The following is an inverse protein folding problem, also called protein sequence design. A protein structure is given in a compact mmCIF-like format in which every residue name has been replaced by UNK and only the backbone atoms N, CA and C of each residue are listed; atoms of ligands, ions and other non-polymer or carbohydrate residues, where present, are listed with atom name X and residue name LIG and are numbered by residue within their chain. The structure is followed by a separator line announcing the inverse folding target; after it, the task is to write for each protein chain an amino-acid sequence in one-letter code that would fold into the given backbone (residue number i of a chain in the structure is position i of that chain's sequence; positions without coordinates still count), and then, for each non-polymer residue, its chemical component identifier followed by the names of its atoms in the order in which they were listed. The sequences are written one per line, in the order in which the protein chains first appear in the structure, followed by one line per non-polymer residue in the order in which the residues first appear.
data_IF_415136219656
#
_entry.id   IF_415136219656
#
_cell.length_a   1.000
_cell.length_b   1.000
_cell.length_c   1.000
_cell.angle_alpha   90.00
_cell.angle_beta   90.00
_cell.angle_gamma   90.00
#
_symmetry.space_group_name_H-M   'P 1'
#
loop_
_entity.id
_entity.type
_entity.pdbx_description
1 polymer ?
#
# COMPACT_ATOMS: atom_id res chain seq x y z
N UNK A 1 11.00 2.01 -1.70
CA UNK A 1 9.49 2.68 -1.28
C UNK A 1 9.40 4.28 -0.97
N UNK A 2 8.52 4.65 -1.15
CA UNK A 2 8.87 6.65 -0.84
C UNK A 2 8.38 7.29 0.30
N UNK A 3 7.78 6.31 1.42
CA UNK A 3 7.01 6.43 2.15
C UNK A 3 8.07 5.98 3.62
N UNK A 4 9.27 6.24 2.79
CA UNK A 4 10.24 5.43 4.43
C UNK A 4 11.69 6.37 3.67
N UNK A 5 12.66 6.37 4.74
CA UNK A 5 13.98 7.07 4.28
C UNK A 5 14.36 6.63 3.07
N UNK A 6 15.15 7.09 2.61
CA UNK A 6 16.66 5.90 1.74
C UNK A 6 17.14 5.41 2.57
N UNK A 7 18.02 5.47 3.35
CA UNK A 7 18.48 4.21 4.48
C UNK A 7 17.90 3.11 4.85
N UNK A 8 16.13 3.13 5.27
CA UNK A 8 15.71 2.50 5.16
C UNK A 8 15.80 0.94 4.33
N UNK A 9 16.55 1.47 3.02
CA UNK A 9 15.91 0.49 1.83
C UNK A 9 17.13 -0.42 2.06
N UNK A 10 18.17 -0.53 2.58
CA UNK A 10 19.75 -1.45 3.09
C UNK A 10 19.03 -2.66 3.37
N UNK A 11 19.08 -3.80 2.56
CA UNK A 11 18.34 -5.23 3.06
C UNK A 11 16.99 -5.21 2.76
N UNK A 12 16.30 -4.29 1.93
CA UNK A 12 14.89 -4.38 1.75
C UNK A 12 14.49 -5.46 0.44
N UNK A 13 13.71 -6.30 0.20
CA UNK A 13 12.96 -6.60 -0.96
C UNK A 13 12.53 -5.56 -2.02
N UNK A 14 13.36 -5.57 -3.00
CA UNK A 14 12.68 -4.80 -4.21
C UNK A 14 11.42 -4.79 -4.27
N UNK A 15 10.69 -3.86 -4.53
CA UNK A 15 9.08 -3.69 -4.47
C UNK A 15 9.21 -3.81 -6.82
N UNK A 16 8.10 -5.04 -6.43
CA UNK A 16 8.29 -5.57 -7.82
C UNK A 16 7.19 -5.25 -8.86
N UNK A 17 6.49 -4.11 -8.35
CA UNK A 17 5.25 -3.32 -8.67
C UNK A 17 5.16 -2.11 -8.38
N UNK A 18 4.09 -1.48 -8.98
CA UNK A 18 3.93 -0.11 -8.70
C UNK A 18 2.25 0.48 -8.42
N UNK A 19 1.93 0.58 -6.96
CA UNK A 19 0.66 0.60 -6.88
C UNK A 19 0.07 1.89 -7.62
N UNK A 20 -1.16 2.36 -8.44
CA UNK A 20 -1.40 3.35 -9.00
C UNK A 20 -3.05 3.43 -8.45
N UNK A 21 -3.28 4.44 -7.70
CA UNK A 21 -4.86 4.40 -7.41
C UNK A 21 -5.31 5.19 -8.68
N UNK A 22 -6.45 5.32 -9.12
CA UNK A 22 -6.66 5.78 -10.53
C UNK A 22 -8.60 6.96 -10.44
N UNK A 23 -8.56 7.76 -9.93
CA UNK A 23 -9.67 8.47 -9.57
C UNK A 23 -10.94 8.35 -11.19
N UNK A 24 -11.64 7.47 -11.18
CA UNK A 24 -12.38 6.94 -12.60
C UNK A 24 -13.64 6.25 -12.16
N UNK A 25 -14.90 6.54 -12.01
CA UNK A 25 -16.07 6.15 -11.80
C UNK A 25 -16.96 5.43 -12.58
N UNK A 26 -16.48 5.56 -13.93
CA UNK A 26 -17.00 4.60 -15.25
C UNK A 26 -16.02 3.81 -16.51
N UNK A 27 -16.51 2.81 -16.70
CA UNK A 27 -15.89 1.63 -17.72
C UNK A 27 -15.58 2.16 -18.88
N UNK A 28 -16.13 3.35 -19.39
CA UNK A 28 -15.71 4.29 -20.62
C UNK A 28 -14.39 5.10 -20.37
N UNK A 29 -14.62 5.57 -19.37
CA UNK A 29 -13.39 6.36 -18.91
C UNK A 29 -11.58 5.51 -18.55
N UNK A 30 -12.26 4.56 -17.80
CA UNK A 30 -11.22 3.49 -17.88
C UNK A 30 -10.93 2.86 -18.81
N UNK A 31 -11.72 2.25 -19.26
CA UNK A 31 -11.01 1.77 -21.12
C UNK A 31 -10.27 2.94 -22.44
N UNK A 32 -10.58 4.23 -21.97
CA UNK A 32 -9.85 5.37 -22.40
C UNK A 32 -8.65 5.42 -21.78
N UNK A 33 -8.35 5.12 -20.48
CA UNK A 33 -7.16 5.39 -19.70
C UNK A 33 -5.98 4.10 -20.07
N UNK A 34 -6.60 2.61 -20.29
CA UNK A 34 -5.95 1.53 -20.88
C UNK A 34 -5.68 2.13 -22.51
N UNK A 35 -6.28 2.14 -23.60
CA UNK A 35 -6.30 3.19 -24.27
C UNK A 35 -4.65 3.67 -24.40
N UNK A 36 -4.33 4.71 -23.79
CA UNK A 36 -3.45 5.24 -23.07
C UNK A 36 -1.98 5.06 -22.82
N UNK A 37 -2.28 3.94 -21.92
CA UNK A 37 -1.09 2.67 -21.10
C UNK A 37 -0.89 1.93 -22.56
N UNK A 38 -1.68 1.62 -23.55
CA UNK A 38 -1.43 0.42 -24.80
C UNK A 38 -0.51 1.36 -25.60
N UNK A 39 -1.11 2.61 -25.98
CA UNK A 39 0.02 3.81 -26.87
C UNK A 39 1.13 3.96 -26.11
N UNK A 40 1.03 4.00 -24.88
CA UNK A 40 2.72 4.31 -24.91
C UNK A 40 3.66 3.00 -24.37
N UNK A 41 3.19 1.50 -24.71
CA UNK A 41 3.85 -0.33 -25.09
C UNK A 41 3.27 -0.78 -23.64
N UNK A 42 2.49 0.08 -22.56
CA UNK A 42 2.05 -0.83 -21.99
C UNK A 42 1.66 -1.98 -22.51
N UNK A 43 1.58 -3.23 -21.35
CA UNK A 43 0.78 -4.10 -21.77
C UNK A 43 -0.33 -4.83 -20.64
N UNK A 44 -1.37 -5.61 -20.67
CA UNK A 44 -1.77 -6.28 -19.54
C UNK A 44 -0.94 -7.49 -19.26
N UNK A 45 -0.92 -7.46 -18.06
CA UNK A 45 -0.36 -8.71 -17.44
C UNK A 45 -1.20 -10.08 -17.63
N UNK A 46 -0.67 -10.90 -18.34
CA UNK A 46 -1.62 -12.27 -18.61
C UNK A 46 -1.18 -13.36 -18.10
N UNK A 47 0.06 -13.31 -17.26
CA UNK A 47 0.63 -14.70 -17.02
C UNK A 47 -1.16 -15.25 -15.95
N UNK A 48 -0.89 -16.32 -15.62
CA UNK A 48 -1.86 -17.26 -14.63
C UNK A 48 -2.08 -16.33 -13.29
N UNK A 49 -1.12 -16.09 -12.58
CA UNK A 49 -0.72 -15.07 -11.46
C UNK A 49 -1.79 -13.85 -11.44
N UNK A 50 -1.58 -13.17 -12.65
CA UNK A 50 -1.50 -11.91 -12.84
C UNK A 50 -3.38 -10.89 -12.10
N UNK A 51 -3.28 -10.35 -11.38
CA UNK A 51 -4.30 -9.45 -10.57
C UNK A 51 -4.70 -8.50 -12.04
N UNK A 52 -6.14 -8.77 -12.14
CA UNK A 52 -6.78 -8.04 -13.36
C UNK A 52 -6.56 -6.72 -13.60
N UNK A 53 -5.88 -5.60 -12.65
CA UNK A 53 -5.58 -4.57 -12.97
C UNK A 53 -3.55 -3.89 -12.98
N UNK A 54 -2.82 -5.26 -13.01
CA UNK A 54 -1.80 -5.39 -13.00
C UNK A 54 -1.05 -5.22 -14.72
N UNK A 55 -0.36 -4.23 -15.07
CA UNK A 55 0.11 -4.09 -16.07
C UNK A 55 1.68 -4.19 -16.50
N UNK A 56 2.32 -4.54 -17.31
CA UNK A 56 3.88 -4.72 -17.35
C UNK A 56 4.21 -3.90 -18.43
N UNK A 57 5.23 -2.74 -17.66
CA UNK A 57 5.83 -1.43 -18.60
C UNK A 57 6.57 -1.75 -20.00
N UNK A 58 6.80 -1.20 -21.25
CA UNK A 58 7.63 -1.56 -22.18
C UNK A 58 9.17 -1.37 -21.62
N UNK A 59 9.78 -2.90 -22.32
CA UNK A 59 11.07 -3.56 -22.11
C UNK A 59 11.91 -2.39 -21.99
N UNK A 60 11.78 -1.18 -22.65
CA UNK A 60 12.75 -0.11 -22.51
C UNK A 60 13.20 0.79 -20.96
N UNK A 61 11.62 0.46 -20.28
CA UNK A 61 12.18 0.95 -18.92
C UNK A 61 12.25 -0.39 -17.86
N UNK A 62 12.62 -1.55 -18.10
CA UNK A 62 13.30 -2.68 -17.57
C UNK A 62 11.62 -3.71 -17.84
N UNK A 63 11.78 -4.39 -16.33
CA UNK A 63 10.98 -5.37 -15.90
C UNK A 63 9.76 -4.59 -15.02
N UNK A 64 9.00 -3.06 -15.16
CA UNK A 64 8.73 -2.94 -14.01
C UNK A 64 6.96 -3.70 -14.15
N UNK A 65 6.61 -3.83 -13.01
CA UNK A 65 4.74 -4.29 -13.02
C UNK A 65 4.40 -2.78 -12.51
N UNK A 66 2.87 -2.41 -12.81
CA UNK A 66 2.36 -1.67 -12.81
C UNK A 66 0.49 -1.74 -12.12
N UNK A 67 0.20 -1.74 -10.82
CA UNK A 67 -0.98 -2.32 -10.49
C UNK A 67 -1.74 -1.13 -10.62
N UNK A 68 -3.02 -0.85 -11.79
CA UNK A 68 -3.90 0.52 -11.74
C UNK A 68 -4.84 -0.17 -11.11
N UNK A 69 -5.78 0.67 -10.23
CA UNK A 69 -6.54 0.57 -9.28
C UNK A 69 -7.46 1.32 -9.25
N UNK A 70 -8.93 0.94 -10.05
CA UNK A 70 -9.76 2.31 -10.12
C UNK A 70 -10.18 2.36 -9.27
N UNK A 71 -11.35 3.84 -8.86
CA UNK A 71 -11.99 3.90 -7.56
C UNK A 71 -13.59 3.29 -7.51
N UNK A 72 -14.12 3.10 -8.48
CA UNK A 72 -15.00 2.20 -8.84
C UNK A 72 -14.76 0.95 -8.77
N UNK A 73 -16.00 -0.05 -7.99
CA UNK A 73 -15.96 -1.73 -8.01
C UNK A 73 -16.25 -2.18 -9.27
N UNK A 74 -17.60 -0.98 -9.71
CA UNK A 74 -18.25 -1.39 -11.14
C UNK A 74 -17.18 -1.71 -11.80
N UNK A 75 -15.69 -1.49 -12.28
CA UNK A 75 -15.15 -1.29 -13.40
C UNK A 75 -14.22 -3.09 -13.07
N UNK A 76 -13.57 -3.57 -12.15
CA UNK A 76 -12.84 -4.42 -11.94
C UNK A 76 -13.26 -5.40 -10.96
N UNK A 77 -14.56 -5.05 -10.79
CA UNK A 77 -15.13 -6.09 -9.56
C UNK A 77 -14.79 -6.02 -8.20
N UNK A 78 -13.67 -4.73 -7.70
CA UNK A 78 -13.06 -4.90 -6.49
C UNK A 78 -12.51 -3.43 -6.12
N UNK A 79 -12.92 -2.82 -4.87
CA UNK A 79 -12.19 -1.37 -4.94
C UNK A 79 -11.95 -1.31 -3.24
N UNK A 80 -11.06 -0.24 -3.13
CA UNK A 80 -10.87 -0.16 -1.65
C UNK A 80 -11.54 1.19 -1.07
N UNK A 81 -12.14 1.02 0.25
CA UNK A 81 -12.89 2.14 0.32
C UNK A 81 -12.07 3.16 0.74
N UNK A 82 -10.22 3.35 1.07
CA UNK A 82 -10.09 4.13 1.25
C UNK A 82 -9.30 5.10 0.35
N UNK A 83 -9.74 4.61 -1.47
CA UNK A 83 -9.39 4.91 -2.22
C UNK A 83 -9.67 6.33 -2.73
N UNK A 84 -10.50 6.81 -2.40
CA UNK A 84 -11.02 8.42 -2.65
C UNK A 84 -10.10 9.20 -2.19
N UNK A 85 -10.27 8.93 -0.43
CA UNK A 85 -9.81 9.93 0.45
C UNK A 85 -8.21 10.10 -0.07
N UNK A 86 -7.42 8.65 0.26
CA UNK A 86 -6.36 8.42 -0.48
C UNK A 86 -5.90 9.36 -1.44
N UNK A 87 -6.67 9.32 -2.34
CA UNK A 87 -6.16 10.55 -3.16
C UNK A 87 -6.54 11.82 -2.76
N UNK A 88 -7.47 12.12 -2.39
CA UNK A 88 -7.86 13.67 -1.85
C UNK A 88 -6.66 14.32 -0.85
N UNK A 89 -6.43 13.39 -0.07
CA UNK A 89 -5.18 13.78 0.58
C UNK A 89 -3.29 13.01 0.58
N UNK A 90 -3.53 13.27 -0.56
CA UNK A 90 -2.17 12.55 -1.27
C UNK A 90 -1.26 13.75 -1.50
N UNK A 91 0.27 13.52 -1.16
CA UNK A 91 1.18 14.47 -0.81
C UNK A 91 1.81 14.80 -2.59
N UNK A 92 2.35 16.09 -3.13
CA UNK A 92 2.95 16.11 -4.18
C UNK A 92 4.78 15.88 -3.60
N UNK A 93 5.04 15.11 -4.12
CA UNK A 93 6.48 15.09 -4.03
C UNK A 93 7.35 15.16 -5.73
N UNK A 94 8.34 15.99 -5.15
CA UNK A 94 9.30 15.88 -6.64
C UNK A 94 10.18 14.86 -7.06
N UNK A 95 10.53 14.55 -8.13
CA UNK A 95 11.25 13.08 -8.30
C UNK A 95 12.38 13.91 -8.99
N UNK A 96 13.72 13.40 -8.85
CA UNK A 96 15.02 13.79 -9.22
C UNK A 96 15.04 14.39 -10.52
N UNK A 97 14.07 13.74 -11.24
CA UNK A 97 14.30 14.55 -12.74
C UNK A 97 13.48 15.38 -13.00
N UNK A 98 12.90 16.38 -11.57
CA UNK A 98 11.72 17.39 -11.61
C UNK A 98 9.98 16.97 -12.21
N UNK A 99 10.05 15.82 -12.24
CA UNK A 99 8.38 15.41 -12.50
C UNK A 99 7.95 15.66 -10.99
N UNK A 100 6.52 15.71 -11.07
CA UNK A 100 5.80 16.00 -9.80
C UNK A 100 4.71 14.69 -9.67
N UNK A 101 4.71 14.02 -8.52
CA UNK A 101 3.94 12.93 -8.58
C UNK A 101 2.85 12.83 -7.25
N UNK A 102 1.47 12.72 -7.25
CA UNK A 102 0.96 12.40 -6.11
C UNK A 102 1.27 11.16 -5.26
N UNK A 103 1.74 11.03 -3.99
CA UNK A 103 2.03 9.97 -3.34
C UNK A 103 1.30 9.80 -2.11
N UNK A 104 0.26 9.02 -1.94
CA UNK A 104 -0.52 8.56 -0.88
C UNK A 104 0.20 8.95 0.34
N UNK A 105 -0.60 9.29 1.60
CA UNK A 105 0.34 9.18 2.71
C UNK A 105 0.06 7.98 3.48
N UNK A 106 1.42 7.67 4.22
CA UNK A 106 1.52 6.88 5.22
C UNK A 106 0.06 6.06 5.90
N UNK A 107 -0.75 6.89 6.71
CA UNK A 107 -2.08 6.14 7.59
C UNK A 107 -3.47 5.17 6.29
N UNK A 108 -2.78 6.22 5.20
CA UNK A 108 -4.09 5.96 3.76
C UNK A 108 -3.41 4.39 3.17
N UNK A 109 -1.97 4.60 2.68
CA UNK A 109 -1.28 3.45 2.39
C UNK A 109 -1.55 2.08 3.25
N UNK A 110 -1.41 2.45 5.15
CA UNK A 110 -1.32 1.22 5.59
C UNK A 110 -3.07 0.84 5.84
N UNK A 111 -3.82 1.77 5.88
CA UNK A 111 -5.59 1.71 5.52
C UNK A 111 -5.46 0.61 4.31
N UNK A 112 -5.08 1.23 2.82
CA UNK A 112 -5.38 0.09 1.54
C UNK A 112 -4.82 -0.75 1.91
N UNK A 113 -3.43 -0.86 2.61
CA UNK A 113 -2.97 -2.38 2.95
C UNK A 113 -3.52 -3.32 3.54
N UNK A 114 -4.36 -2.93 4.83
CA UNK A 114 -4.72 -3.73 4.99
C UNK A 114 -6.62 -4.49 5.00
N UNK A 115 -7.05 -3.65 4.32
CA UNK A 115 -7.99 -3.72 3.21
C UNK A 115 -7.91 -4.88 2.18
N UNK A 116 -6.67 -4.57 1.10
CA UNK A 116 -6.00 -5.71 0.61
C UNK A 116 -5.73 -6.78 1.26
N UNK A 117 -5.20 -7.17 2.72
CA UNK A 117 -4.96 -8.15 3.62
C UNK A 117 -6.07 -8.92 3.68
N UNK A 118 -7.30 -7.93 4.33
CA UNK A 118 -8.26 -8.68 4.66
C UNK A 118 -9.43 -9.50 3.60
N UNK A 119 -9.04 -8.78 2.76
CA UNK A 119 -9.91 -9.56 1.43
C UNK A 119 -9.23 -11.23 0.74
N UNK A 120 -7.32 -10.80 0.88
CA UNK A 120 -6.57 -11.69 0.02
C UNK A 120 -5.90 -12.77 0.63
N UNK A 121 -5.64 -12.04 2.27
CA UNK A 121 -5.30 -12.56 2.99
C UNK A 121 -5.12 -14.31 3.30
N UNK A 122 -6.61 -14.42 3.74
CA UNK A 122 -7.30 -15.47 4.72
C UNK A 122 -6.67 -16.10 5.65
N UNK A 123 -5.64 -15.44 6.22
CA UNK A 123 -5.25 -15.88 8.06
C UNK A 123 -3.95 -16.16 7.36
N UNK A 124 -2.92 -16.23 6.60
CA UNK A 124 -1.44 -16.05 5.63
C UNK A 124 -1.14 -14.62 6.11
N UNK A 125 0.39 -14.73 7.24
CA UNK A 125 0.32 -13.93 7.55
C UNK A 125 1.56 -13.76 6.64
N UNK A 126 2.35 -14.00 6.16
CA UNK A 126 3.41 -14.13 4.85
C UNK A 126 3.09 -13.33 3.59
N UNK A 127 1.93 -12.56 3.38
CA UNK A 127 1.10 -11.88 2.43
C UNK A 127 1.88 -10.88 2.10
N UNK A 128 2.12 -10.53 1.08
CA UNK A 128 3.51 -8.89 0.75
C UNK A 128 2.43 -7.46 1.45
N UNK A 129 1.28 -7.54 1.12
CA UNK A 129 0.32 -6.64 2.31
C UNK A 129 0.57 -6.36 3.51
N UNK A 130 0.67 -7.52 4.32
CA UNK A 130 0.89 -7.16 6.04
C UNK A 130 2.86 -7.19 5.84
N UNK A 131 3.58 -7.34 4.83
CA UNK A 131 5.07 -6.87 4.61
C UNK A 131 4.96 -5.56 4.41
N UNK A 132 4.24 -5.06 3.68
CA UNK A 132 3.96 -3.23 3.31
C UNK A 132 4.12 -2.81 4.43
N UNK A 133 3.17 -3.03 5.61
CA UNK A 133 2.88 -2.17 6.40
C UNK A 133 3.52 -2.36 7.62
N UNK A 134 3.99 -3.44 7.88
CA UNK A 134 4.93 -3.52 9.10
C UNK A 134 6.63 -2.76 8.42
N UNK A 135 7.10 -2.86 6.96
CA UNK A 135 7.97 -2.08 6.82
C UNK A 135 7.86 -0.43 6.84
N UNK A 136 6.51 -0.31 6.53
CA UNK A 136 6.24 1.04 6.69
C UNK A 136 6.19 1.67 8.81
N UNK A 137 5.83 0.61 9.00
CA UNK A 137 5.76 0.67 10.64
C UNK A 137 7.13 0.94 11.45
N UNK A 138 7.62 -0.10 10.73
CA UNK A 138 9.27 -0.71 11.15
C UNK A 138 10.13 1.25 10.63
N UNK A 139 9.76 1.60 9.76
CA UNK A 139 10.84 2.79 9.23
C UNK A 139 10.34 4.28 9.10
N UNK A 140 8.97 4.26 9.28
CA UNK A 140 8.75 5.61 9.09
C UNK A 140 8.73 6.35 10.64
N UNK A 141 9.56 6.98 10.90
CA UNK A 141 9.53 8.00 12.20
C UNK A 141 8.75 8.48 12.52
N UNK A 142 7.83 9.64 11.76
CA UNK A 142 6.92 10.53 11.66
C UNK A 142 5.56 9.83 12.00
N UNK A 143 5.45 8.42 12.00
CA UNK A 143 4.07 7.59 11.49
C UNK A 143 3.40 7.89 12.46
N UNK A 144 3.54 8.12 13.73
CA UNK A 144 2.44 8.27 14.67
C UNK A 144 1.89 9.66 15.01
N UNK A 145 2.92 10.45 14.13
CA UNK A 145 2.26 11.66 14.70
C UNK A 145 1.11 12.14 13.22
N UNK A 146 1.16 11.46 12.01
CA UNK A 146 0.55 11.58 11.12
C UNK A 146 -0.69 10.70 10.97
N UNK A 147 -0.64 9.89 12.21
CA UNK A 147 -2.04 9.54 12.69
C UNK A 147 -2.88 9.48 13.47
N UNK A 148 -2.22 10.62 14.26
CA UNK A 148 -2.84 11.54 15.45
C UNK A 148 -3.75 12.46 14.13
N UNK A 149 -3.30 12.86 13.44
CA UNK A 149 -3.77 14.35 12.49
C UNK A 149 -4.61 13.77 11.24
N UNK A 150 -4.63 12.13 11.11
CA UNK A 150 -5.53 11.52 10.66
C UNK A 150 -7.24 11.78 10.99
N UNK A 151 -8.27 11.86 10.15
CA UNK A 151 -9.43 11.46 10.12
C UNK A 151 -9.74 10.42 11.11
N UNK A 152 -10.75 10.72 11.95
CA UNK A 152 -11.12 9.96 13.10
C UNK A 152 -11.44 8.78 12.65
N UNK A 153 -12.61 9.12 11.53
CA UNK A 153 -12.72 7.16 10.94
C UNK A 153 -11.61 6.35 9.91
N UNK A 154 -10.21 6.94 10.24
CA UNK A 154 -9.36 6.94 10.01
C UNK A 154 -8.31 5.70 10.83
N UNK A 155 -8.47 6.62 11.87
CA UNK A 155 -8.06 5.99 13.31
C UNK A 155 -8.76 5.23 13.79
N UNK A 156 -9.47 5.40 13.63
CA UNK A 156 -11.47 3.65 14.32
C UNK A 156 -10.58 2.65 13.96
N UNK A 157 -10.44 2.66 12.35
CA UNK A 157 -10.67 1.73 11.71
C UNK A 157 -8.91 1.17 11.59
N UNK A 158 -8.21 1.91 11.94
CA UNK A 158 -6.73 1.36 11.69
C UNK A 158 -6.63 0.67 12.86
N UNK A 159 -7.14 1.06 13.93
CA UNK A 159 -7.06 1.08 15.67
C UNK A 159 -7.82 -0.49 15.59
N UNK A 160 -8.92 -0.95 15.23
CA UNK A 160 -9.60 -1.95 15.25
C UNK A 160 -9.04 -2.83 14.14
N UNK A 161 -8.67 -3.01 13.04
CA UNK A 161 -7.90 -3.76 12.18
C UNK A 161 -6.56 -4.11 12.83
N UNK A 162 -5.45 -3.18 13.32
CA UNK A 162 -4.54 -3.27 14.20
C UNK A 162 -4.83 -4.18 15.09
N UNK A 163 -5.74 -3.46 16.12
CA UNK A 163 -6.25 -4.09 17.16
C UNK A 163 -6.37 -5.70 16.99
N UNK A 164 -6.89 -6.12 16.09
CA UNK A 164 -7.64 -7.26 15.88
C UNK A 164 -6.34 -8.60 15.38
N UNK A 165 -5.14 -7.97 14.65
CA UNK A 165 -4.02 -8.61 14.10
C UNK A 165 -3.16 -8.35 15.37
N UNK A 166 -2.74 -7.46 16.06
CA UNK A 166 -2.07 -7.55 17.34
C UNK A 166 -2.23 -8.25 18.45
N UNK A 167 -3.42 -8.25 19.09
CA UNK A 167 -4.37 -9.02 19.69
C UNK A 167 -4.28 -10.91 19.50
N UNK A 168 -3.45 -11.18 18.64
CA UNK A 168 -3.60 -12.43 17.85
C UNK A 168 -1.89 -13.33 18.04
N UNK A 169 -2.05 -14.51 19.24
CA UNK A 169 -0.78 -14.64 19.65
C UNK A 169 0.31 -15.56 18.55
N UNK A 170 -0.76 -15.78 17.65
CA UNK A 170 0.15 -16.29 16.78
C UNK A 170 1.04 -15.25 15.46
N UNK A 171 0.57 -14.24 15.42
CA UNK A 171 1.29 -12.63 14.77
C UNK A 171 1.92 -12.38 15.79
N UNK A 172 1.84 -12.65 16.87
CA UNK A 172 2.60 -11.35 17.73
C UNK A 172 3.85 -12.61 17.40
N UNK A 173 3.99 -13.80 18.07
CA UNK A 173 5.11 -14.82 17.90
C UNK A 173 5.88 -15.09 16.42
N UNK A 174 5.23 -14.71 15.68
CA UNK A 174 6.11 -14.41 14.14
C UNK A 174 6.99 -13.09 13.80
N UNK A 175 6.13 -11.97 14.11
CA UNK A 175 6.45 -10.73 14.13
C UNK A 175 7.46 -10.48 14.01
N UNK A 176 8.64 -10.96 15.04
CA UNK A 176 10.57 -11.23 14.57
C UNK A 176 10.68 -11.29 13.48
N UNK A 177 10.08 -12.51 12.57
CA UNK A 177 10.52 -13.17 11.68
C UNK A 177 10.41 -12.10 10.09
N UNK A 178 9.34 -11.25 10.39
CA UNK A 178 8.39 -10.07 9.62
C UNK A 178 9.32 -9.31 8.99
N UNK A 179 10.29 -8.80 10.42
CA UNK A 179 10.57 -7.49 10.47
C UNK A 179 12.25 -7.37 10.12
N UNK A 180 12.45 -6.44 8.97
CA UNK A 180 13.51 -6.40 8.34
C UNK A 180 15.32 -6.04 9.72
N UNK A 181 14.98 -5.80 10.33
CA UNK A 181 15.44 -5.82 11.64
C UNK A 181 15.09 -6.27 12.65
N UNK A 182 15.64 -7.64 13.48
CA UNK A 182 15.46 -8.26 14.36
C UNK A 182 15.59 -7.01 15.98
N UNK A 183 16.22 -5.96 15.65
CA UNK A 183 16.13 -5.00 17.21
C UNK A 183 15.53 -3.94 16.82
N UNK A 184 14.47 -4.08 15.73
CA UNK A 184 13.23 -3.03 16.09
C UNK A 184 11.59 -3.24 16.34
N UNK A 185 12.21 -4.62 17.04
CA UNK A 185 10.73 -5.53 16.92
C UNK A 185 9.87 -4.88 18.36
N UNK A 186 10.85 -4.60 19.58
CA UNK A 186 10.39 -3.47 20.30
C UNK A 186 9.39 -2.20 20.15
N UNK A 187 10.12 -1.75 19.16
CA UNK A 187 9.59 -0.38 18.19
C UNK A 187 8.30 -0.50 17.73
N UNK A 188 8.45 -1.59 17.03
CA UNK A 188 7.12 -2.20 16.23
C UNK A 188 6.22 -2.17 17.08
N UNK A 189 6.31 -3.49 18.08
CA UNK A 189 5.33 -3.23 19.06
C UNK A 189 4.13 -2.30 19.62
N UNK A 190 5.57 -1.48 20.05
CA UNK A 190 5.09 -0.48 21.16
C UNK A 190 4.10 0.58 19.79
N UNK A 191 4.70 0.70 18.70
CA UNK A 191 3.64 1.79 17.51
C UNK A 191 2.10 0.27 17.34
N UNK A 192 2.55 -0.49 17.25
CA UNK A 192 1.28 -1.68 17.11
C UNK A 192 0.18 -1.09 18.00
N UNK A 193 0.45 -1.42 19.46
CA UNK A 193 0.18 -1.09 20.32
C UNK A 193 -0.55 0.32 20.38
N UNK A 194 0.01 1.64 20.36
CA UNK A 194 -0.48 2.71 19.89
C UNK A 194 -1.11 2.97 18.89
N UNK A 195 -1.16 2.32 17.61
CA UNK A 195 -2.51 2.28 16.33
C UNK A 195 -3.31 1.84 16.94
N UNK A 196 -3.56 0.46 17.44
CA UNK A 196 -4.55 -0.11 18.08
C UNK A 196 -5.34 0.80 19.26
N UNK A 197 -4.67 1.50 20.31
CA UNK A 197 -5.44 2.67 21.07
C UNK A 197 -5.70 4.35 20.31
N UNK A 198 -5.59 4.34 19.04
CA UNK A 198 -5.86 5.75 18.81
C UNK A 198 -7.14 6.11 18.45
N UNK A 199 -8.27 5.52 18.99
CA UNK A 199 -9.79 5.76 19.06
C UNK A 199 -10.10 5.75 20.43
#
# INVERSE_FOLDING_TARGET
MLLVPEQAYSGVRQTEDIDVILDIMTRSQYYSFCERLRAKGFKEDVSDEAIICRWIAPKTHGKVKVDVMPTSEEILGFTNRWYIEAINTAETIKLPMGIDINVVSAPYFLATKMEAFKSRGKGDYFCHDLEDILFVIENRDNLVIELFEASVELKDYLADEIGKLYSSPDFVNILPGLLTMESSEPTVKNTLSLISRLA
#
